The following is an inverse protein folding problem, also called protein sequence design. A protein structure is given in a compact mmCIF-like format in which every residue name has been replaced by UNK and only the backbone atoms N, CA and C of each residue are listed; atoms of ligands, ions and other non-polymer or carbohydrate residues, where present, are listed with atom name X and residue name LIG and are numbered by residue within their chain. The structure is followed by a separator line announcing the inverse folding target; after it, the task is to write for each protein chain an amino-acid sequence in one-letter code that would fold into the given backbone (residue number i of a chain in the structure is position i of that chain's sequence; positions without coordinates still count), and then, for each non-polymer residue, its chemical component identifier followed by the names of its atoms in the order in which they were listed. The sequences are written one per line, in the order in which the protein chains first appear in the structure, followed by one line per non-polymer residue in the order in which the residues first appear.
data_IF_263882460643
#
_entry.id   IF_263882460643
#
_cell.length_a   1.000
_cell.length_b   1.000
_cell.length_c   1.000
_cell.angle_alpha   90.00
_cell.angle_beta   90.00
_cell.angle_gamma   90.00
#
_symmetry.space_group_name_H-M   'P 1'
#
loop_
_entity.id
_entity.type
_entity.pdbx_description
1 polymer ?
#
# COMPACT_ATOMS: atom_id res chain seq x y z
N UNK A 1 35.00 -23.31 14.64
CA UNK A 1 33.68 -23.51 15.58
C UNK A 1 33.38 -22.17 16.03
N UNK A 2 34.22 -21.00 16.03
CA UNK A 2 34.25 -19.58 16.53
C UNK A 2 33.46 -19.06 15.14
N UNK A 3 33.40 -19.21 14.11
CA UNK A 3 32.88 -18.25 12.47
C UNK A 3 31.70 -18.88 12.45
N UNK A 4 31.61 -19.79 12.65
CA UNK A 4 29.68 -20.40 12.58
C UNK A 4 28.75 -19.80 13.61
N UNK A 5 29.55 -19.70 15.10
CA UNK A 5 28.87 -19.01 16.16
C UNK A 5 28.84 -17.83 15.74
N UNK A 6 29.91 -17.12 15.13
CA UNK A 6 29.80 -15.35 14.80
C UNK A 6 29.01 -15.33 13.58
N UNK A 7 29.24 -15.90 12.90
CA UNK A 7 27.43 -15.52 11.44
C UNK A 7 26.23 -16.09 12.29
N UNK A 8 26.21 -17.27 13.02
CA UNK A 8 24.82 -17.73 13.44
C UNK A 8 24.52 -16.32 14.51
N UNK A 9 25.48 -15.48 15.51
CA UNK A 9 25.12 -14.38 16.18
C UNK A 9 25.09 -13.16 15.09
N UNK A 10 25.72 -13.29 14.15
CA UNK A 10 25.26 -11.89 13.05
C UNK A 10 23.91 -11.95 12.08
N UNK A 11 23.82 -13.42 11.87
CA UNK A 11 22.56 -13.49 11.26
C UNK A 11 20.78 -13.57 12.53
N UNK A 12 21.33 -13.60 13.55
CA UNK A 12 19.93 -13.81 15.01
C UNK A 12 19.88 -12.16 15.35
N UNK A 13 21.07 -11.53 15.51
CA UNK A 13 21.32 -9.88 15.61
C UNK A 13 20.16 -8.92 14.27
N UNK A 14 20.42 -9.83 13.00
CA UNK A 14 20.21 -8.87 11.86
C UNK A 14 18.69 -9.38 12.10
N UNK A 15 18.04 -10.29 12.43
CA UNK A 15 16.48 -10.78 12.72
C UNK A 15 16.35 -10.22 13.59
N UNK A 16 16.70 -9.74 14.69
CA UNK A 16 16.47 -9.04 15.90
C UNK A 16 15.98 -7.32 15.74
N UNK A 17 16.73 -7.05 14.52
CA UNK A 17 16.79 -5.93 14.23
C UNK A 17 15.81 -5.25 13.47
N UNK A 18 15.37 -6.24 12.40
CA UNK A 18 14.52 -6.41 11.18
C UNK A 18 13.21 -6.85 12.16
N UNK A 19 12.69 -7.52 13.25
CA UNK A 19 11.71 -7.95 14.21
C UNK A 19 11.96 -6.39 15.19
N UNK A 20 12.55 -5.94 15.53
CA UNK A 20 12.05 -3.93 16.13
C UNK A 20 11.68 -3.74 15.05
N UNK A 21 11.80 -3.65 13.89
CA UNK A 21 11.67 -2.25 13.19
C UNK A 21 10.15 -2.67 12.18
N UNK A 22 9.84 -3.96 12.26
CA UNK A 22 7.99 -4.65 12.37
C UNK A 22 7.41 -4.43 13.46
N UNK A 23 7.63 -4.36 14.36
CA UNK A 23 7.12 -3.73 15.42
C UNK A 23 6.80 -2.12 15.91
N UNK A 24 7.88 -1.81 15.50
CA UNK A 24 7.98 -0.51 15.28
C UNK A 24 6.80 0.86 14.40
N UNK A 25 7.09 -0.03 12.80
CA UNK A 25 6.14 0.02 11.80
C UNK A 25 4.66 -0.06 12.02
N UNK A 26 4.10 -1.45 12.96
CA UNK A 26 2.83 -1.37 13.23
C UNK A 26 2.43 -0.27 14.64
N UNK A 27 3.54 -0.25 15.61
CA UNK A 27 3.40 0.80 16.48
C UNK A 27 2.48 2.15 15.40
N UNK A 28 3.23 2.65 14.40
CA UNK A 28 3.06 3.58 13.77
C UNK A 28 1.95 3.30 12.88
N UNK A 29 1.50 2.22 12.54
CA UNK A 29 0.06 2.16 11.62
C UNK A 29 -0.94 1.82 12.38
N UNK A 30 -0.71 1.32 14.07
CA UNK A 30 -1.72 1.41 14.94
C UNK A 30 -2.82 2.42 15.29
N UNK A 31 -3.95 2.52 14.72
CA UNK A 31 -4.85 3.53 15.11
C UNK A 31 -4.83 4.84 14.54
N UNK A 32 -3.75 4.61 13.12
CA UNK A 32 -3.74 5.59 11.85
C UNK A 32 -4.26 5.38 10.80
N UNK A 33 -5.10 6.22 10.04
CA UNK A 33 -4.88 5.67 8.58
C UNK A 33 -3.95 5.89 7.66
N UNK A 34 -3.67 5.30 7.16
CA UNK A 34 -2.19 5.20 5.55
C UNK A 34 -3.01 5.11 4.48
N UNK A 35 -2.09 4.80 3.70
CA UNK A 35 -1.70 4.73 1.99
C UNK A 35 -0.58 3.65 1.86
N UNK A 36 -1.33 2.67 1.30
CA UNK A 36 -0.76 1.39 1.20
C UNK A 36 -0.27 1.32 -0.27
N UNK A 37 1.10 1.79 -0.63
CA UNK A 37 1.59 2.22 -2.44
C UNK A 37 1.70 0.61 -2.49
N UNK A 38 1.32 0.02 -4.09
CA UNK A 38 1.19 -1.15 -4.40
C UNK A 38 1.87 -1.15 -5.54
N UNK A 39 2.49 -2.08 -6.37
CA UNK A 39 2.65 -2.18 -7.54
C UNK A 39 2.20 -3.42 -8.27
N UNK A 40 2.00 -3.81 -9.60
CA UNK A 40 1.49 -4.83 -10.19
C UNK A 40 2.36 -5.95 -10.15
N UNK A 41 3.36 -6.09 -9.37
CA UNK A 41 4.25 -6.71 -8.80
C UNK A 41 3.58 -8.22 -7.84
N UNK A 42 4.03 -9.36 -8.54
CA UNK A 42 3.59 -10.69 -8.12
C UNK A 42 2.28 -10.98 -7.47
N UNK A 43 1.90 -11.53 -6.66
CA UNK A 43 0.50 -11.89 -6.52
C UNK A 43 0.08 -10.73 -5.71
N UNK A 44 -0.12 -9.71 -6.13
CA UNK A 44 -1.14 -8.48 -5.39
C UNK A 44 -2.38 -8.79 -5.57
N UNK A 45 -3.35 -9.15 -6.05
CA UNK A 45 -4.50 -9.58 -6.07
C UNK A 45 -4.61 -10.20 -4.91
N UNK A 46 -4.19 -11.23 -4.24
CA UNK A 46 -3.74 -11.97 -3.08
C UNK A 46 -3.87 -11.10 -1.86
N UNK A 47 -3.78 -9.46 -1.80
CA UNK A 47 -3.48 -8.91 -0.64
C UNK A 47 -4.97 -8.36 -0.56
N UNK A 48 -5.86 -8.72 -0.96
CA UNK A 48 -7.77 -8.15 -0.72
C UNK A 48 -8.19 -9.09 0.96
N UNK A 49 -6.96 -9.86 0.96
CA UNK A 49 -6.82 -10.21 2.24
C UNK A 49 -6.50 -10.10 3.70
N UNK A 50 -5.75 -9.02 3.68
CA UNK A 50 -4.74 -8.22 4.38
C UNK A 50 -5.79 -7.73 5.09
N UNK A 51 -7.11 -7.40 5.17
CA UNK A 51 -8.11 -6.72 5.63
C UNK A 51 -8.67 -7.91 6.75
N UNK A 52 -8.36 -9.66 6.78
CA UNK A 52 -8.46 -10.48 7.84
C UNK A 52 -7.35 -10.31 8.63
N UNK A 53 -6.14 -9.68 8.64
CA UNK A 53 -4.83 -9.72 9.78
C UNK A 53 -5.32 -7.98 10.18
N UNK A 54 -6.05 -7.11 9.93
CA UNK A 54 -5.95 -5.76 10.45
C UNK A 54 -7.11 -5.39 11.17
N UNK A 55 -7.17 -4.38 11.53
CA UNK A 55 -8.50 -3.53 12.52
C UNK A 55 -8.80 -2.49 11.71
N UNK A 56 -7.95 -2.48 10.20
CA UNK A 56 -8.45 -1.04 9.62
C UNK A 56 -9.59 -1.72 8.87
N UNK A 57 -10.57 -0.45 8.44
CA UNK A 57 -11.15 -0.75 6.79
C UNK A 57 -9.97 0.09 5.89
N UNK A 58 -10.32 -1.23 5.13
CA UNK A 58 -9.68 -1.29 3.51
C UNK A 58 -9.86 -1.27 2.51
N UNK A 59 -9.62 0.19 1.62
CA UNK A 59 -9.76 -0.01 1.03
C UNK A 59 -9.18 0.36 -0.50
N UNK A 60 -9.55 -0.37 -1.24
CA UNK A 60 -8.75 -0.89 -2.74
C UNK A 60 -9.28 -0.44 -3.88
N UNK A 61 -8.51 0.50 -3.59
CA UNK A 61 -8.99 1.73 -4.93
C UNK A 61 -8.80 1.24 -6.60
N UNK A 62 -9.77 1.58 -7.50
CA UNK A 62 -10.07 0.84 -8.81
C UNK A 62 -10.34 1.78 -9.45
N UNK A 63 -10.14 1.59 -10.95
CA UNK A 63 -11.24 1.93 -12.18
C UNK A 63 -12.07 1.34 -12.62
N UNK A 64 -12.86 2.16 -12.23
CA UNK A 64 -14.59 0.99 -13.07
C UNK A 64 -14.62 0.53 -14.51
N UNK A 65 -14.77 -0.37 -14.54
CA UNK A 65 -14.60 -1.39 -16.07
C UNK A 65 -16.03 -1.08 -16.87
N UNK A 66 -15.64 -1.04 -18.30
CA UNK A 66 -16.56 -0.43 -19.22
C UNK A 66 -17.56 -1.64 -19.32
N UNK A 67 -17.57 -2.63 -19.01
CA UNK A 67 -18.61 -3.87 -19.03
C UNK A 67 -18.78 -4.34 -17.53
N UNK A 68 -20.32 -3.88 -17.54
CA UNK A 68 -20.91 -3.47 -16.26
C UNK A 68 -20.70 -4.97 -15.72
N UNK A 69 -20.85 -6.47 -16.37
CA UNK A 69 -20.47 -7.79 -15.80
C UNK A 69 -19.55 -7.94 -15.31
N UNK A 70 -18.25 -7.63 -15.96
CA UNK A 70 -16.88 -7.88 -15.71
C UNK A 70 -16.70 -6.74 -14.44
N UNK A 71 -17.38 -6.09 -14.48
CA UNK A 71 -16.89 -4.82 -13.18
C UNK A 71 -17.21 -5.29 -11.62
N UNK A 72 -19.09 -5.90 -11.66
CA UNK A 72 -19.35 -6.42 -11.01
C UNK A 72 -18.60 -7.72 -10.26
N UNK A 73 -18.41 -8.41 -11.36
CA UNK A 73 -17.23 -10.30 -10.97
C UNK A 73 -16.24 -9.43 -10.26
N UNK A 74 -15.68 -8.53 -10.74
CA UNK A 74 -14.25 -8.19 -9.88
C UNK A 74 -14.51 -7.51 -8.47
N UNK A 75 -15.63 -6.71 -8.66
CA UNK A 75 -16.07 -5.92 -6.97
C UNK A 75 -16.33 -7.06 -6.27
N UNK A 76 -17.17 -7.97 -6.69
CA UNK A 76 -17.54 -9.02 -5.63
C UNK A 76 -16.23 -9.42 -5.28
N UNK A 77 -15.51 -10.29 -6.23
CA UNK A 77 -14.51 -11.05 -6.04
C UNK A 77 -13.31 -10.07 -4.89
N UNK A 78 -13.41 -8.49 -5.13
CA UNK A 78 -12.24 -7.82 -4.12
C UNK A 78 -13.34 -7.24 -2.48
N UNK A 79 -14.31 -7.92 -2.69
CA UNK A 79 -15.32 -7.78 -1.48
C UNK A 79 -15.24 -8.69 -0.75
N UNK A 80 -14.67 -10.04 -0.73
CA UNK A 80 -15.48 -11.46 -0.45
C UNK A 80 -14.72 -11.43 0.82
N UNK A 81 -13.59 -10.83 1.28
CA UNK A 81 -13.22 -10.61 2.68
C UNK A 81 -13.17 -9.73 3.94
N UNK A 82 -14.48 -8.23 3.15
CA UNK A 82 -14.61 -7.20 3.59
C UNK A 82 -13.84 -5.76 3.06
N UNK A 83 -12.59 -5.96 2.13
CA UNK A 83 -12.11 -5.05 1.57
C UNK A 83 -12.82 -4.55 0.98
N UNK A 84 -13.19 -3.20 0.69
CA UNK A 84 -14.24 -1.96 0.15
C UNK A 84 -13.72 -1.34 -1.35
N UNK A 85 -14.04 -1.96 -2.42
CA UNK A 85 -13.17 -1.35 -3.61
C UNK A 85 -14.12 0.32 -3.79
N UNK A 86 -13.30 1.06 -4.11
CA UNK A 86 -13.27 2.45 -4.23
C UNK A 86 -13.55 3.14 -5.51
N UNK A 87 -14.31 3.33 -6.16
CA UNK A 87 -13.99 4.05 -7.70
C UNK A 87 -12.96 5.52 -7.08
N UNK A 88 -11.64 5.15 -8.30
CA UNK A 88 -10.46 5.71 -8.02
C UNK A 88 -10.99 7.69 -8.03
N UNK A 89 -11.94 8.40 -9.23
CA UNK A 89 -12.36 9.48 -8.49
C UNK A 89 -13.02 9.44 -6.98
N UNK A 90 -13.94 8.87 -6.94
CA UNK A 90 -14.49 8.86 -5.31
C UNK A 90 -13.54 8.90 -3.66
N UNK A 91 -12.46 8.38 -3.97
CA UNK A 91 -11.53 8.19 -3.12
C UNK A 91 -11.04 9.10 -1.66
N UNK A 92 -10.77 9.92 -2.39
CA UNK A 92 -10.52 11.55 -1.53
C UNK A 92 -11.36 11.90 -0.83
N UNK A 93 -13.18 11.50 -1.30
CA UNK A 93 -13.91 12.01 -0.77
C UNK A 93 -14.80 10.58 0.13
N UNK A 94 -14.27 9.13 -0.07
CA UNK A 94 -15.01 8.33 0.73
C UNK A 94 -13.59 8.11 1.66
N UNK A 95 -12.48 8.51 1.62
CA UNK A 95 -11.40 8.49 2.69
C UNK A 95 -11.56 9.67 3.84
N UNK A 96 -11.99 10.74 3.69
CA UNK A 96 -12.62 12.02 4.10
C UNK A 96 -13.88 11.60 5.01
N UNK A 97 -14.71 11.17 4.59
CA UNK A 97 -15.90 10.89 5.42
C UNK A 97 -15.87 9.60 6.32
N UNK A 98 -14.52 8.87 6.10
CA UNK A 98 -14.03 7.72 7.14
C UNK A 98 -13.88 8.15 8.25
N UNK A 99 -12.58 8.96 8.13
CA UNK A 99 -12.33 9.41 8.94
C UNK A 99 -12.90 10.37 10.08
N UNK A 100 -13.81 11.15 8.95
CA UNK A 100 -14.62 12.28 10.52
C UNK A 100 -15.47 10.86 11.17
N UNK A 101 -16.29 9.98 10.50
CA UNK A 101 -16.96 9.26 10.91
C UNK A 101 -17.02 8.51 12.27
N UNK A 102 -15.46 8.83 12.99
CA UNK A 102 -15.47 8.16 14.24
C UNK A 102 -14.94 6.62 14.29
N UNK A 103 -15.06 6.39 12.86
CA UNK A 103 -15.07 4.23 13.30
C UNK A 103 -13.30 4.08 13.15
N UNK A 104 -13.30 3.00 12.90
CA UNK A 104 -12.04 2.50 12.53
C UNK A 104 -11.42 3.07 11.60
N UNK A 105 -9.72 2.94 11.89
CA UNK A 105 -8.86 3.57 10.57
C UNK A 105 -8.75 3.13 9.60
N UNK A 106 -8.41 3.76 8.21
CA UNK A 106 -8.38 3.55 7.15
C UNK A 106 -7.56 2.94 6.72
N UNK A 107 -7.34 2.04 5.53
CA UNK A 107 -6.11 1.73 4.60
C UNK A 107 -6.44 2.08 3.44
N UNK A 108 -5.88 2.96 2.89
CA UNK A 108 -6.52 3.12 1.11
C UNK A 108 -5.14 2.48 0.69
N UNK A 109 -5.53 1.72 -0.49
CA UNK A 109 -4.48 0.59 -1.07
C UNK A 109 -4.49 0.99 -2.42
N UNK A 110 -3.45 1.38 -3.10
CA UNK A 110 -3.53 2.37 -4.50
C UNK A 110 -2.18 1.55 -5.11
N UNK A 111 -2.56 0.86 -6.40
CA UNK A 111 -1.50 0.71 -7.19
C UNK A 111 -1.15 1.40 -8.37
N UNK A 112 -0.10 2.14 -8.44
CA UNK A 112 0.30 3.35 -9.18
C UNK A 112 1.50 2.72 -9.67
N UNK A 113 2.02 2.10 -10.25
CA UNK A 113 2.95 1.46 -11.58
C UNK A 113 2.62 1.54 -12.79
N UNK A 114 1.41 2.35 -13.22
CA UNK A 114 0.68 2.74 -14.41
C UNK A 114 1.31 3.70 -15.07
N UNK A 115 1.61 3.75 -15.88
CA UNK A 115 1.41 5.63 -16.81
C UNK A 115 -0.14 6.19 -16.79
N UNK A 116 -0.01 7.29 -16.34
CA UNK A 116 -1.26 7.91 -16.40
C UNK A 116 -2.13 8.00 -17.96
N UNK A 117 -3.13 8.42 -17.71
CA UNK A 117 -3.94 9.12 -18.98
C UNK A 117 -2.93 10.30 -19.62
N UNK A 118 -2.95 10.31 -21.16
CA UNK A 118 -2.10 11.78 -21.45
C UNK A 118 -2.11 13.01 -21.16
N UNK A 119 -3.50 12.98 -20.60
CA UNK A 119 -4.60 14.34 -20.24
C UNK A 119 -4.42 14.65 -18.44
N UNK A 120 -3.68 13.49 -17.74
CA UNK A 120 -3.57 13.42 -16.67
C UNK A 120 -2.14 13.59 -16.16
N UNK A 121 -1.34 13.26 -17.19
CA UNK A 121 0.33 13.90 -16.67
C UNK A 121 0.55 14.99 -16.38
N UNK A 122 1.34 15.30 -15.15
CA UNK A 122 1.42 16.34 -14.60
C UNK A 122 3.42 16.35 -14.76
N UNK A 123 3.64 15.43 -14.11
CA UNK A 123 4.95 15.11 -13.73
C UNK A 123 5.96 14.24 -14.27
N UNK A 124 6.99 14.76 -14.84
CA UNK A 124 7.99 13.04 -15.59
C UNK A 124 9.29 13.25 -14.67
N UNK A 125 9.66 12.06 -14.27
CA UNK A 125 10.61 11.55 -13.60
C UNK A 125 11.75 10.68 -14.39
N UNK A 126 13.15 11.26 -14.60
CA UNK A 126 13.81 9.89 -14.64
C UNK A 126 13.83 8.52 -14.38
N UNK A 127 13.60 7.31 -15.02
CA UNK A 127 13.09 5.98 -14.76
C UNK A 127 14.04 5.16 -15.21
N UNK A 128 14.88 4.69 -15.27
CA UNK A 128 15.49 3.35 -16.16
C UNK A 128 16.03 3.91 -17.55
N UNK A 129 16.32 5.29 -17.12
CA UNK A 129 17.05 6.21 -18.48
C UNK A 129 16.17 6.94 -19.59
N UNK A 130 14.72 6.66 -19.23
CA UNK A 130 13.67 7.48 -19.27
C UNK A 130 12.62 8.33 -18.86
N UNK A 131 12.38 9.19 -19.74
CA UNK A 131 11.33 10.02 -18.96
C UNK A 131 9.97 9.42 -18.68
N UNK A 132 9.58 9.04 -18.14
CA UNK A 132 8.38 8.66 -17.50
C UNK A 132 7.64 9.37 -16.50
N UNK A 133 6.35 9.18 -16.76
CA UNK A 133 5.04 9.64 -16.13
C UNK A 133 4.37 9.21 -14.89
N UNK A 134 4.54 9.54 -14.01
CA UNK A 134 3.66 8.70 -12.74
C UNK A 134 2.18 9.51 -12.29
N UNK A 135 1.52 8.77 -11.67
CA UNK A 135 0.13 9.44 -10.72
C UNK A 135 0.90 9.68 -9.67
N UNK A 136 0.36 11.02 -9.63
CA UNK A 136 0.21 12.09 -8.33
C UNK A 136 -0.41 11.75 -7.54
N UNK A 137 -1.67 10.44 -7.53
CA UNK A 137 -2.79 10.54 -6.90
C UNK A 137 -2.45 9.86 -5.08
N UNK A 138 -0.95 9.37 -5.03
CA UNK A 138 -0.51 8.73 -4.02
C UNK A 138 0.08 10.17 -2.89
N UNK A 139 0.73 11.12 -3.66
CA UNK A 139 1.29 11.91 -3.39
C UNK A 139 0.32 13.39 -2.76
N UNK A 140 -0.38 13.52 -3.25
CA UNK A 140 -1.60 14.22 -3.21
C UNK A 140 -2.55 14.19 -1.88
N UNK A 141 -2.69 12.86 -1.93
CA UNK A 141 -3.56 12.10 -1.25
C UNK A 141 -2.73 12.11 0.29
N UNK A 142 -1.84 11.67 0.38
CA UNK A 142 -0.88 11.59 1.75
C UNK A 142 0.10 13.65 1.93
N UNK A 143 0.11 14.75 1.39
CA UNK A 143 0.22 15.83 1.81
C UNK A 143 -0.96 16.52 2.37
N UNK A 144 -2.57 16.69 1.22
CA UNK A 144 -3.56 16.70 1.90
C UNK A 144 -3.99 15.99 3.11
N UNK A 145 -4.13 15.36 2.97
CA UNK A 145 -4.61 14.40 4.36
C UNK A 145 -3.65 13.79 5.31
N UNK A 146 -2.63 14.01 5.30
CA UNK A 146 -1.43 14.04 6.29
C UNK A 146 -1.22 12.72 7.11
N UNK A 147 -1.24 11.77 5.56
CA UNK A 147 -1.09 10.47 5.51
C UNK A 147 -0.27 10.11 5.45
N UNK A 148 0.42 8.46 6.45
CA UNK A 148 1.64 7.65 6.09
C UNK A 148 1.45 7.26 4.77
N UNK A 149 2.44 7.01 3.91
CA UNK A 149 2.49 6.03 3.07
C UNK A 149 3.29 4.64 3.26
N UNK A 150 2.82 4.20 2.77
CA UNK A 150 3.65 2.59 3.18
C UNK A 150 3.60 1.94 1.66
N UNK A 151 5.04 1.47 1.09
CA UNK A 151 5.22 0.86 -0.06
C UNK A 151 4.89 -0.79 0.44
N UNK A 152 3.98 -0.96 0.38
CA UNK A 152 3.63 -2.79 0.14
C UNK A 152 4.71 -3.48 -1.00
N UNK A 153 5.49 -4.22 -0.17
CA UNK A 153 6.23 -5.27 -1.17
C UNK A 153 5.62 -6.74 -1.34
N UNK A 154 5.60 -7.32 -1.91
CA UNK A 154 4.90 -9.09 -1.96
C UNK A 154 5.33 -9.72 -2.45
N UNK A 155 6.17 -10.93 -1.80
CA UNK A 155 7.26 -11.51 -2.07
C UNK A 155 6.88 -12.81 -2.23
N UNK A 156 7.21 -14.08 -3.13
CA UNK A 156 6.59 -15.57 -2.93
C UNK A 156 8.13 -15.96 -2.26
N UNK A 157 7.83 -16.73 -1.42
CA UNK A 157 8.84 -17.52 0.00
C UNK A 157 8.70 -18.92 -0.51
N UNK A 158 7.44 -19.67 -0.73
CA UNK A 158 7.65 -20.78 -0.86
C UNK A 158 5.98 -21.23 -2.06
N UNK A 159 5.96 -22.50 -2.39
CA UNK A 159 4.94 -22.69 -3.25
C UNK A 159 3.88 -22.15 -2.28
N UNK A 160 2.76 -21.35 -3.42
CA UNK A 160 1.45 -20.76 -2.40
C UNK A 160 1.78 -20.43 -1.12
N UNK A 161 2.97 -19.88 -0.66
CA UNK A 161 3.08 -18.74 0.34
C UNK A 161 4.02 -17.53 -0.05
N UNK A 162 3.53 -16.64 0.56
CA UNK A 162 3.71 -15.06 -0.20
C UNK A 162 3.63 -14.33 1.56
N UNK A 163 4.77 -13.30 1.72
CA UNK A 163 5.19 -12.19 2.36
C UNK A 163 4.87 -11.11 2.17
N UNK A 164 4.03 -10.22 2.60
CA UNK A 164 4.32 -9.09 2.33
C UNK A 164 4.31 -7.93 3.70
N UNK A 165 5.63 -7.03 3.09
CA UNK A 165 6.35 -6.54 3.90
C UNK A 165 5.92 -4.70 3.45
N UNK A 166 5.57 -3.75 4.89
CA UNK A 166 5.70 -2.60 4.58
C UNK A 166 7.03 -1.72 4.78
N UNK A 167 7.29 -0.75 4.19
CA UNK A 167 8.20 0.21 3.53
C UNK A 167 7.72 1.36 4.40
N UNK A 168 8.34 2.05 5.17
CA UNK A 168 7.86 3.55 5.09
C UNK A 168 8.39 4.33 4.33
N UNK A 169 7.50 4.87 3.84
CA UNK A 169 8.05 6.30 2.13
C UNK A 169 7.74 7.60 3.00
N UNK A 170 6.82 7.79 3.22
CA UNK A 170 6.28 9.31 4.38
C UNK A 170 5.56 9.11 5.68
N UNK A 171 5.84 9.45 6.09
CA UNK A 171 5.64 9.39 7.83
C UNK A 171 4.07 10.38 7.68
N UNK A 172 4.13 11.27 6.87
CA UNK A 172 2.60 11.90 7.12
C UNK A 172 2.67 13.72 7.60
N UNK A 173 4.26 13.67 8.28
CA UNK A 173 4.40 15.09 8.97
C UNK A 173 5.48 16.12 8.21
N UNK A 174 6.81 15.13 7.82
CA UNK A 174 7.76 16.05 6.89
C UNK A 174 6.95 16.59 5.43
N UNK A 175 8.11 17.63 5.13
CA UNK A 175 7.43 18.46 3.96
C UNK A 175 8.24 17.77 3.34
N UNK A 176 8.11 17.24 2.07
CA UNK A 176 8.53 16.58 1.24
C UNK A 176 9.32 17.83 0.16
N UNK A 177 10.39 17.19 -0.17
CA UNK A 177 11.32 18.04 -0.78
C UNK A 177 11.13 18.16 -2.52
N UNK A 178 10.81 19.66 -2.52
CA UNK A 178 10.80 19.74 -4.00
C UNK A 178 11.59 19.33 -4.72
#
# INVERSE_FOLDING_TARGET
HSKILAEKNKFLASKEEQYRDVEKQEELMRGRSWISAMSHFGSWELTINYVCHTDHRVFAVYRPLHNAVVDRFYHSARSRFGTQPVPMNDIFKETIAARLSGGKPVIVALIADQTPPWHEIKHWYRFLEQDTPFFSGIEKMALKLKMPVYFMHVRKVAPRHYEAEFKLVYDGVEPVAE
#
